data_IF_557573443039
#
_entry.id   IF_557573443039
#
_cell.length_a   1.000
_cell.length_b   1.000
_cell.length_c   1.000
_cell.angle_alpha   90.00
_cell.angle_beta   90.00
_cell.angle_gamma   90.00
#
_symmetry.space_group_name_H-M   'P 1'
#
loop_
_entity.id
_entity.type
_entity.pdbx_description
1 polymer ?
#
# COMPACT_ATOMS: atom_id res chain seq x y z
N UNK A 1 -24.78 -1.33 -36.41
CA UNK A 1 -25.45 -2.08 -35.35
C UNK A 1 -24.51 -0.70 -34.54
N UNK A 2 -25.92 -1.02 -33.38
CA UNK A 2 -26.15 0.49 -32.42
C UNK A 2 -26.37 -0.50 -31.16
N UNK A 3 -25.29 0.12 -30.42
CA UNK A 3 -25.39 -0.80 -28.90
C UNK A 3 -26.03 -0.02 -27.94
N UNK A 4 -26.57 0.05 -27.44
CA UNK A 4 -27.82 0.93 -25.69
C UNK A 4 -27.42 0.42 -24.61
N UNK A 5 -25.96 0.61 -24.01
CA UNK A 5 -25.85 0.52 -22.99
C UNK A 5 -27.00 0.94 -21.78
N UNK A 6 -27.51 0.47 -21.30
CA UNK A 6 -28.67 0.53 -20.00
C UNK A 6 -27.56 0.72 -18.79
N UNK A 7 -27.57 1.66 -17.95
CA UNK A 7 -26.81 2.58 -16.71
C UNK A 7 -28.08 2.25 -16.02
N UNK A 8 -27.77 1.32 -15.17
CA UNK A 8 -28.22 1.09 -13.93
C UNK A 8 -27.75 1.39 -12.39
N UNK A 9 -28.37 2.73 -12.40
CA UNK A 9 -28.26 3.10 -10.62
C UNK A 9 -29.08 2.69 -9.89
N UNK A 10 -28.48 1.81 -9.27
CA UNK A 10 -29.29 1.86 -7.65
C UNK A 10 -28.39 2.63 -6.91
N UNK A 11 -29.32 3.87 -6.67
CA UNK A 11 -29.39 4.92 -5.01
C UNK A 11 -29.78 4.47 -4.05
N UNK A 12 -29.57 4.55 -2.97
CA UNK A 12 -29.75 4.68 -1.70
C UNK A 12 -29.99 3.46 -0.75
N UNK A 13 -30.03 3.45 0.27
CA UNK A 13 -30.64 3.30 1.57
C UNK A 13 -29.87 2.31 2.35
N UNK A 14 -29.85 2.02 4.24
CA UNK A 14 -30.66 3.09 4.92
C UNK A 14 -29.64 3.08 6.45
N UNK A 15 -29.81 4.33 7.02
CA UNK A 15 -29.36 4.19 8.57
C UNK A 15 -30.13 3.52 9.33
N UNK A 16 -29.98 2.60 10.15
CA UNK A 16 -30.93 2.43 11.50
C UNK A 16 -29.81 2.36 12.72
N UNK A 17 -29.69 3.50 13.46
CA UNK A 17 -29.46 3.71 14.77
C UNK A 17 -30.15 2.99 15.29
N UNK A 18 -29.55 1.94 16.09
CA UNK A 18 -30.34 1.41 17.37
C UNK A 18 -29.38 1.27 18.36
N UNK A 19 -29.44 2.27 19.17
CA UNK A 19 -29.50 2.43 20.86
C UNK A 19 -30.01 0.99 21.52
N UNK A 20 -29.26 0.88 22.56
CA UNK A 20 -29.66 -0.19 23.13
C UNK A 20 -28.64 0.40 24.74
N UNK A 21 -29.64 1.13 25.68
CA UNK A 21 -29.00 1.25 27.01
C UNK A 21 -29.36 0.39 27.73
N UNK A 22 -28.21 -0.47 28.72
CA UNK A 22 -28.82 -1.20 29.96
C UNK A 22 -27.84 -0.89 30.62
N UNK A 23 -28.24 -0.73 32.48
CA UNK A 23 -28.02 -0.13 33.45
C UNK A 23 -28.08 -0.97 34.36
N UNK A 24 -27.20 -1.00 35.29
CA UNK A 24 -27.11 -1.16 36.73
C UNK A 24 -25.94 -2.52 36.92
N UNK A 25 -25.25 -2.86 38.25
CA UNK A 25 -25.47 -2.31 39.23
C UNK A 25 -23.89 -2.73 40.14
N UNK A 26 -23.84 -1.62 41.58
CA UNK A 26 -22.90 -2.17 42.20
C UNK A 26 -21.84 -3.08 42.29
N UNK A 27 -20.23 -2.30 42.91
CA UNK A 27 -19.59 -3.71 43.52
C UNK A 27 -18.52 -3.14 43.79
N UNK A 28 -18.21 -2.97 45.19
CA UNK A 28 -17.59 -3.09 46.32
C UNK A 28 -16.11 -2.37 46.60
N UNK A 29 -15.63 -1.89 47.32
CA UNK A 29 -14.28 -1.36 48.20
C UNK A 29 -13.99 -2.92 48.38
N UNK A 30 -12.36 -2.24 48.46
CA UNK A 30 -11.81 -2.98 49.28
C UNK A 30 -9.90 -3.18 48.72
N UNK A 31 -9.31 -2.81 49.12
CA UNK A 31 -7.35 -2.88 49.40
C UNK A 31 -6.41 -2.30 48.74
N UNK A 32 -5.89 -1.54 49.13
CA UNK A 32 -4.41 -0.36 49.37
C UNK A 32 -3.74 -2.15 49.55
N UNK A 33 -2.74 -2.31 48.32
CA UNK A 33 -1.73 -2.88 48.42
C UNK A 33 -0.43 -2.92 47.92
N UNK A 34 0.85 -1.67 47.38
CA UNK A 34 1.70 -1.53 46.66
C UNK A 34 2.89 -2.70 46.44
N UNK A 35 2.89 -3.26 45.85
CA UNK A 35 4.14 -4.22 45.40
C UNK A 35 3.55 -5.16 44.25
N UNK A 36 4.30 -4.70 42.97
CA UNK A 36 4.61 -4.96 41.71
C UNK A 36 4.97 -4.18 40.86
N UNK A 37 6.03 -3.91 40.78
CA UNK A 37 6.62 -2.88 39.52
C UNK A 37 5.80 -3.95 38.13
N UNK A 38 4.84 -3.68 37.91
CA UNK A 38 4.34 -4.23 36.78
C UNK A 38 5.11 -3.20 35.14
N UNK A 39 6.35 -3.71 35.11
CA UNK A 39 7.16 -3.69 34.34
C UNK A 39 6.08 -4.29 32.62
N UNK A 40 4.95 -4.17 32.42
CA UNK A 40 4.68 -4.07 31.21
C UNK A 40 4.77 -3.35 29.99
N UNK A 41 5.81 -3.92 29.38
CA UNK A 41 6.34 -2.49 28.52
C UNK A 41 5.50 -1.41 27.91
N UNK A 42 5.50 -0.33 27.37
CA UNK A 42 4.14 0.34 26.72
C UNK A 42 3.63 -0.33 25.45
N UNK A 43 2.96 -0.25 25.10
CA UNK A 43 2.13 -0.73 23.74
C UNK A 43 3.07 -0.12 22.62
N UNK A 44 3.89 -1.46 21.72
CA UNK A 44 4.37 -0.64 20.73
C UNK A 44 3.24 0.28 19.71
N UNK A 45 3.76 1.50 19.43
CA UNK A 45 2.38 1.76 18.63
C UNK A 45 3.05 1.95 17.68
N UNK A 46 2.29 1.48 16.25
CA UNK A 46 2.92 0.73 15.05
C UNK A 46 2.71 2.71 14.66
N UNK A 47 4.16 2.62 14.07
CA UNK A 47 4.91 4.25 13.43
C UNK A 47 4.37 3.92 11.83
N UNK A 48 3.50 4.89 11.38
CA UNK A 48 3.41 5.01 9.91
C UNK A 48 4.52 6.09 9.00
N UNK A 49 4.67 5.41 7.85
CA UNK A 49 5.89 6.26 6.99
C UNK A 49 5.61 6.11 5.41
N UNK A 50 6.62 6.65 4.94
CA UNK A 50 7.12 6.17 3.34
C UNK A 50 8.15 5.21 3.19
N UNK A 51 8.02 4.49 2.39
CA UNK A 51 8.98 3.11 2.01
C UNK A 51 9.35 4.04 0.92
N UNK A 52 10.60 3.70 0.07
CA UNK A 52 10.77 4.08 -1.45
C UNK A 52 11.06 3.48 -2.44
N UNK A 53 10.45 3.15 -3.11
CA UNK A 53 11.15 1.73 -4.69
C UNK A 53 11.69 2.17 -5.48
N UNK A 54 12.85 1.74 -5.44
CA UNK A 54 13.87 1.88 -6.08
C UNK A 54 14.55 0.35 -7.61
N UNK A 55 14.36 1.14 -8.76
CA UNK A 55 14.21 0.26 -9.50
C UNK A 55 15.92 -0.09 -10.11
N UNK A 56 16.22 -1.15 -10.57
CA UNK A 56 17.35 -1.33 -11.19
C UNK A 56 16.59 -1.90 -12.63
N UNK A 57 17.04 -1.54 -13.73
CA UNK A 57 16.57 -1.82 -15.10
C UNK A 57 18.33 -1.69 -15.85
N UNK A 58 18.33 -3.23 -16.56
CA UNK A 58 19.14 -3.11 -17.96
C UNK A 58 19.14 -2.32 -18.37
N UNK A 59 18.23 -1.89 -19.15
CA UNK A 59 17.91 -0.75 -20.33
C UNK A 59 17.95 0.48 -20.15
N UNK A 60 18.31 1.46 -20.95
CA UNK A 60 18.48 2.72 -21.03
C UNK A 60 17.10 3.38 -21.86
N UNK A 61 16.21 2.99 -22.16
CA UNK A 61 15.44 3.37 -22.96
C UNK A 61 13.87 2.88 -22.62
N UNK A 62 13.68 2.38 -21.51
CA UNK A 62 11.89 2.05 -20.81
C UNK A 62 11.64 2.99 -20.85
N UNK A 63 10.40 2.36 -21.15
CA UNK A 63 8.97 3.41 -21.60
C UNK A 63 7.92 3.33 -20.57
N UNK A 64 7.65 2.39 -19.76
CA UNK A 64 6.58 1.96 -19.24
C UNK A 64 7.04 1.00 -18.17
N UNK A 65 7.05 0.57 -16.85
CA UNK A 65 7.27 -0.70 -15.36
C UNK A 65 6.16 -1.06 -15.18
N UNK A 66 5.61 -2.23 -14.89
CA UNK A 66 4.67 -2.59 -13.86
C UNK A 66 5.16 -3.37 -12.66
N UNK A 67 5.27 -2.48 -11.56
CA UNK A 67 5.06 -3.37 -10.31
C UNK A 67 3.83 -3.71 -9.68
N UNK A 68 4.42 -4.98 -9.03
CA UNK A 68 3.23 -5.53 -7.95
C UNK A 68 4.21 -5.58 -6.53
N UNK A 69 3.61 -4.72 -5.58
CA UNK A 69 3.80 -4.82 -4.02
C UNK A 69 2.91 -5.36 -3.18
N UNK A 70 3.98 -5.96 -2.15
CA UNK A 70 3.38 -6.86 -1.12
C UNK A 70 3.40 -6.19 -0.06
N UNK A 71 3.03 -6.38 1.02
CA UNK A 71 3.63 -6.14 2.49
C UNK A 71 2.57 -5.47 3.77
N UNK A 72 2.64 -6.16 4.59
CA UNK A 72 1.97 -5.93 5.68
C UNK A 72 1.47 -4.28 5.74
N UNK A 73 0.00 -3.75 5.84
CA UNK A 73 -0.01 -2.60 5.74
C UNK A 73 0.40 -1.40 4.81
N UNK A 74 0.34 -1.86 4.20
CA UNK A 74 0.23 -0.93 2.62
C UNK A 74 -0.75 -0.54 2.31
N UNK A 75 -0.83 1.26 2.12
CA UNK A 75 -1.96 1.71 2.30
C UNK A 75 -2.04 2.62 0.68
N UNK A 76 -1.08 3.07 0.49
CA UNK A 76 -1.09 3.63 -0.76
C UNK A 76 0.60 3.76 -1.61
N UNK A 77 0.65 3.70 -2.82
CA UNK A 77 1.69 3.75 -3.52
C UNK A 77 1.43 5.29 -4.63
N UNK A 78 2.73 6.03 -4.51
CA UNK A 78 3.06 7.12 -4.96
C UNK A 78 3.83 7.28 -6.33
N UNK A 79 3.86 7.30 -7.71
CA UNK A 79 5.22 7.92 -8.53
C UNK A 79 5.99 8.90 -8.34
N UNK A 80 7.17 8.77 -8.46
CA UNK A 80 7.89 10.29 -7.84
C UNK A 80 8.34 10.96 -9.09
N UNK A 81 8.37 12.11 -9.41
CA UNK A 81 8.73 13.09 -10.46
C UNK A 81 9.86 12.68 -10.98
N UNK A 82 10.25 12.35 -12.04
CA UNK A 82 9.75 13.36 -13.46
C UNK A 82 8.45 12.31 -14.05
N UNK A 83 8.34 10.83 -13.33
CA UNK A 83 7.72 9.60 -13.98
C UNK A 83 6.12 10.23 -13.40
N UNK A 84 5.62 9.59 -14.60
CA UNK A 84 3.96 9.56 -14.35
C UNK A 84 3.63 8.61 -14.12
N UNK A 85 2.30 7.80 -13.29
CA UNK A 85 2.01 6.46 -13.11
C UNK A 85 0.22 6.71 -12.46
N UNK A 86 0.10 5.24 -12.50
CA UNK A 86 -1.06 5.14 -11.36
C UNK A 86 -1.42 3.68 -10.93
N UNK A 87 -1.35 3.98 -9.71
CA UNK A 87 -1.39 2.74 -8.19
C UNK A 87 -2.75 2.35 -7.83
N UNK A 88 -2.87 1.34 -7.69
CA UNK A 88 -4.24 0.40 -7.50
C UNK A 88 -3.67 0.06 -6.06
N UNK A 89 -3.91 0.04 -5.12
CA UNK A 89 -3.90 -0.70 -3.52
C UNK A 89 -5.12 -1.69 -3.25
N UNK A 90 -4.87 -2.38 -3.35
CA UNK A 90 -6.16 -3.55 -2.78
C UNK A 90 -6.74 -3.87 -1.33
N UNK A 91 -7.54 -3.97 -0.77
CA UNK A 91 -7.79 -4.09 0.76
C UNK A 91 -6.86 -4.92 1.83
N UNK A 92 -6.03 -5.92 0.74
CA UNK A 92 -5.46 -7.15 1.11
C UNK A 92 -3.86 -6.58 1.50
N UNK A 93 -3.35 -5.19 1.41
CA UNK A 93 -2.13 -4.93 1.68
C UNK A 93 -1.43 -5.12 0.31
N UNK A 94 -1.96 -5.58 -0.93
CA UNK A 94 -1.32 -5.83 -2.29
C UNK A 94 -1.23 -4.66 -3.12
N UNK A 95 -0.61 -4.00 -4.09
CA UNK A 95 -0.55 -2.58 -4.95
C UNK A 95 0.20 -3.09 -6.08
N UNK A 96 -0.51 -2.53 -7.12
CA UNK A 96 0.22 -2.37 -8.58
C UNK A 96 0.19 -1.12 -8.68
N UNK A 97 1.65 -0.98 -9.24
CA UNK A 97 1.68 0.46 -9.91
C UNK A 97 2.26 0.06 -11.20
N UNK A 98 1.82 0.87 -12.10
CA UNK A 98 2.17 1.40 -13.91
C UNK A 98 2.62 2.29 -13.60
N UNK A 99 3.76 2.87 -14.31
CA UNK A 99 4.94 4.04 -14.35
C UNK A 99 5.39 4.26 -15.99
N UNK A 100 5.01 5.60 -15.96
CA UNK A 100 5.76 5.38 -17.44
C UNK A 100 6.50 6.87 -17.12
N UNK A 101 7.26 7.04 -18.54
CA UNK A 101 7.96 8.09 -19.09
C UNK A 101 9.29 8.11 -19.52
N UNK A 102 10.09 8.59 -19.01
CA UNK A 102 11.67 8.31 -19.37
C UNK A 102 12.61 7.53 -18.53
N UNK A 103 11.60 6.47 -18.34
CA UNK A 103 12.82 5.74 -16.82
C UNK A 103 14.04 5.07 -17.02
N UNK A 104 14.86 4.98 -16.05
CA UNK A 104 16.23 4.59 -15.91
C UNK A 104 16.11 4.15 -14.48
N UNK A 105 17.06 3.44 -13.92
CA UNK A 105 17.29 2.95 -12.60
C UNK A 105 17.58 4.10 -11.90
N UNK A 106 17.32 4.12 -10.31
CA UNK A 106 16.92 4.83 -9.39
C UNK A 106 15.24 4.22 -8.70
N UNK A 107 15.00 6.02 -7.72
CA UNK A 107 13.82 5.83 -7.36
C UNK A 107 12.23 6.70 -8.14
N UNK A 108 11.72 5.26 -8.16
CA UNK A 108 10.69 5.41 -8.98
C UNK A 108 9.06 5.81 -8.66
N UNK A 109 8.78 4.97 -7.28
CA UNK A 109 7.98 5.34 -6.39
C UNK A 109 8.20 5.54 -4.97
N UNK A 110 6.78 5.88 -4.29
CA UNK A 110 7.35 5.56 -2.79
C UNK A 110 5.37 5.00 -2.14
N UNK A 111 5.74 4.24 -1.33
CA UNK A 111 4.90 3.05 -0.75
C UNK A 111 4.31 3.68 1.15
N UNK A 112 2.88 3.86 0.99
CA UNK A 112 2.89 4.34 2.59
C UNK A 112 2.66 3.09 3.20
N UNK A 113 3.22 2.83 4.45
CA UNK A 113 2.91 1.69 5.45
C UNK A 113 2.61 2.17 6.35
N UNK A 114 1.65 1.51 7.17
CA UNK A 114 1.19 1.85 8.91
C UNK A 114 1.84 1.61 9.93
N UNK A 115 3.04 0.68 9.54
CA UNK A 115 4.18 0.75 10.27
C UNK A 115 5.57 0.20 9.92
N UNK A 116 6.63 1.12 9.43
CA UNK A 116 7.46 1.40 9.28
C UNK A 116 8.53 0.21 9.97
N UNK A 117 8.52 -0.10 11.09
CA UNK A 117 9.02 -1.31 11.51
C UNK A 117 8.88 -2.53 11.48
N UNK A 118 8.13 -2.67 10.11
CA UNK A 118 7.73 -4.16 9.19
C UNK A 118 8.23 -3.63 7.66
N UNK A 119 8.87 -2.69 7.14
CA UNK A 119 9.40 -2.55 5.86
C UNK A 119 10.01 -3.33 5.60
N UNK A 120 10.63 -4.43 5.94
CA UNK A 120 11.70 -5.88 5.65
C UNK A 120 10.22 -6.53 5.36
N UNK A 121 8.86 -6.89 5.42
CA UNK A 121 8.69 -7.46 4.92
C UNK A 121 7.40 -6.62 3.75
N UNK A 122 8.06 -5.82 3.41
CA UNK A 122 7.09 -5.24 1.79
C UNK A 122 8.50 -5.40 1.02
N UNK A 123 7.61 -5.95 0.12
CA UNK A 123 8.63 -6.55 -1.28
C UNK A 123 7.72 -6.05 -2.57
N UNK A 124 8.98 -5.61 -3.52
CA UNK A 124 8.43 -5.00 -4.74
C UNK A 124 8.93 -5.77 -6.04
N UNK A 125 8.23 -6.28 -6.99
CA UNK A 125 8.63 -7.15 -7.95
C UNK A 125 8.35 -6.47 -9.19
N UNK A 126 9.21 -6.17 -10.36
CA UNK A 126 8.56 -6.05 -11.79
C UNK A 126 7.87 -7.00 -12.06
N UNK A 127 6.82 -6.88 -13.08
CA UNK A 127 5.55 -7.95 -13.54
C UNK A 127 5.89 -7.20 -15.47
N UNK A 128 5.97 -6.23 -15.78
CA UNK A 128 6.23 -5.87 -17.20
C UNK A 128 6.88 -5.00 -17.59
N UNK A 129 7.53 -4.51 -18.32
CA UNK A 129 8.43 -3.63 -18.76
C UNK A 129 8.13 -3.58 -20.03
N UNK A 130 7.91 -2.33 -21.09
CA UNK A 130 8.03 -1.80 -22.28
C UNK A 130 9.06 -0.83 -22.97
N UNK A 131 9.26 -0.68 -24.11
CA UNK A 131 10.54 0.10 -24.37
C UNK A 131 9.50 1.17 -25.06
N UNK A 132 10.01 2.37 -24.50
CA UNK A 132 9.64 4.03 -24.65
C UNK A 132 8.48 4.35 -25.72
N UNK A 133 9.36 4.01 -27.17
CA UNK A 133 8.48 4.63 -28.64
C UNK A 133 7.53 3.11 -29.15
N UNK A 134 7.99 2.10 -28.81
CA UNK A 134 7.03 0.88 -29.59
C UNK A 134 6.47 -0.49 -28.93
N UNK A 135 6.18 0.53 -27.17
CA UNK A 135 5.74 -0.65 -26.62
C UNK A 135 6.24 -2.06 -26.58
N UNK A 136 6.94 -2.62 -27.49
CA UNK A 136 7.25 -3.93 -26.93
C UNK A 136 7.77 -4.46 -26.01
N UNK A 137 7.48 -5.44 -25.33
CA UNK A 137 7.39 -5.95 -24.06
C UNK A 137 8.95 -6.37 -24.12
N UNK A 138 9.55 -6.50 -22.70
CA UNK A 138 10.96 -6.45 -22.47
C UNK A 138 10.85 -7.84 -21.56
N UNK A 139 11.84 -8.95 -21.32
CA UNK A 139 12.03 -9.76 -20.69
C UNK A 139 12.54 -9.27 -19.03
N UNK A 140 11.66 -9.53 -18.33
CA UNK A 140 11.91 -8.68 -17.19
C UNK A 140 12.93 -9.52 -16.18
N UNK A 141 13.57 -10.68 -16.86
CA UNK A 141 14.44 -11.44 -16.06
C UNK A 141 15.24 -11.08 -15.54
N UNK A 142 16.51 -10.16 -16.02
CA UNK A 142 17.11 -8.80 -15.33
C UNK A 142 16.84 -7.40 -14.84
N UNK A 143 15.29 -7.27 -14.44
CA UNK A 143 15.02 -6.17 -13.83
C UNK A 143 14.97 -6.29 -12.44
N UNK A 144 15.91 -5.60 -11.39
CA UNK A 144 15.13 -5.42 -10.25
C UNK A 144 14.60 -4.35 -9.12
N UNK A 145 13.73 -4.86 -8.01
CA UNK A 145 12.88 -3.69 -7.68
C UNK A 145 12.99 -3.82 -6.31
N UNK A 146 13.73 -2.86 -5.72
CA UNK A 146 13.72 -2.87 -3.97
C UNK A 146 13.08 -2.20 -3.12
N UNK A 147 12.43 -2.35 -2.08
CA UNK A 147 11.66 -1.49 -1.00
C UNK A 147 12.72 -0.99 -0.07
N UNK A 148 13.29 0.26 0.36
CA UNK A 148 13.91 0.63 1.04
C UNK A 148 13.04 2.23 2.10
N UNK A 149 13.67 2.52 3.47
CA UNK A 149 13.21 3.30 4.51
C UNK A 149 13.73 4.67 3.64
#
# INVERSE_FOLDING_TARGET
>A
MTYTFKLARRLASNHRLASLVLLAALGACGGSSPTGSDSTPPPVTATSGWLTVQLATPNSDDGAVQFAVSGPGVDSIRTVSPYSGHAMVAVSGSGHLVVTGSIASGVVARVWVRDVSKASQVTASVRAAAVRNTYGLQDVSAYRALVVR
#
